data_IF_804016221412
#
_entry.id   IF_804016221412
#
_cell.length_a   1.000
_cell.length_b   1.000
_cell.length_c   1.000
_cell.angle_alpha   90.00
_cell.angle_beta   90.00
_cell.angle_gamma   90.00
#
_symmetry.space_group_name_H-M   'P 1'
#
loop_
_entity.id
_entity.type
_entity.pdbx_description
1 polymer ?
#
# COMPACT_ATOMS: atom_id res chain seq x y z
N UNK A 1 -20.16 -14.60 18.12
CA UNK A 1 -21.18 -15.23 16.89
C UNK A 1 -20.10 -15.18 15.70
N UNK A 2 -20.34 -16.76 15.17
CA UNK A 2 -19.80 -17.28 13.83
C UNK A 2 -20.75 -16.68 12.61
N UNK A 3 -20.25 -15.18 12.07
CA UNK A 3 -21.22 -15.48 10.87
C UNK A 3 -20.57 -16.33 9.66
N UNK A 4 -21.30 -17.63 9.77
CA UNK A 4 -21.04 -18.63 8.40
C UNK A 4 -22.30 -17.79 7.51
N UNK A 5 -22.26 -16.20 6.99
CA UNK A 5 -22.85 -16.60 5.83
C UNK A 5 -22.47 -17.36 4.88
N UNK A 6 -23.66 -17.71 4.48
CA UNK A 6 -23.60 -18.53 3.36
C UNK A 6 -24.02 -17.92 1.97
N UNK A 7 -24.62 -16.56 2.11
CA UNK A 7 -24.86 -15.94 0.83
C UNK A 7 -23.80 -15.66 0.02
N UNK A 8 -24.30 -15.87 -1.50
CA UNK A 8 -23.28 -15.81 -2.48
C UNK A 8 -22.54 -14.86 -2.64
N UNK A 9 -23.05 -13.75 -2.70
CA UNK A 9 -22.36 -12.44 -2.69
C UNK A 9 -20.66 -12.00 -1.75
N UNK A 10 -21.40 -12.98 -0.14
CA UNK A 10 -19.95 -12.74 0.47
C UNK A 10 -19.32 -14.07 0.64
N UNK A 11 -19.36 -14.66 0.09
CA UNK A 11 -18.36 -16.25 -0.85
C UNK A 11 -17.62 -15.06 -1.96
N UNK A 12 -18.15 -14.87 -2.94
CA UNK A 12 -17.24 -13.97 -3.78
C UNK A 12 -16.54 -13.05 -3.41
N UNK A 13 -17.12 -12.50 -2.46
CA UNK A 13 -16.11 -11.25 -1.44
C UNK A 13 -14.88 -11.62 -0.83
N UNK A 14 -15.37 -12.78 -0.14
CA UNK A 14 -14.29 -13.57 0.22
C UNK A 14 -13.19 -14.02 -1.12
N UNK A 15 -13.45 -14.64 -1.51
CA UNK A 15 -12.67 -15.30 -2.59
C UNK A 15 -11.97 -14.17 -3.50
N UNK A 16 -12.94 -12.81 -3.92
CA UNK A 16 -11.64 -11.47 -4.39
C UNK A 16 -11.10 -10.94 -3.60
N UNK A 17 -11.33 -10.77 -2.14
CA UNK A 17 -10.44 -9.80 -1.48
C UNK A 17 -8.87 -11.09 -1.04
N UNK A 18 -9.22 -12.61 -1.15
CA UNK A 18 -8.27 -13.59 -1.15
C UNK A 18 -7.36 -13.77 -2.32
N UNK A 19 -7.90 -13.32 -3.68
CA UNK A 19 -7.02 -13.49 -4.69
C UNK A 19 -6.03 -12.06 -4.83
N UNK A 20 -6.82 -10.59 -3.88
CA UNK A 20 -6.13 -9.48 -4.31
C UNK A 20 -4.94 -9.72 -3.49
N UNK A 21 -5.44 -10.56 -2.15
CA UNK A 21 -4.09 -10.38 -1.46
C UNK A 21 -2.66 -11.26 -1.51
N UNK A 22 -2.83 -11.87 -2.95
CA UNK A 22 -1.87 -12.74 -3.01
C UNK A 22 -0.71 -11.86 -4.07
N UNK A 23 -1.12 -10.52 -4.60
CA UNK A 23 -0.04 -9.27 -5.18
C UNK A 23 0.08 -9.88 -6.36
N UNK A 24 1.47 -10.35 -6.51
CA UNK A 24 1.82 -10.40 -7.51
C UNK A 24 1.53 -12.29 -8.32
N UNK A 25 1.23 -13.03 -7.18
CA UNK A 25 1.36 -14.36 -7.53
C UNK A 25 1.89 -15.11 -6.83
N UNK A 26 2.02 -16.55 -6.83
CA UNK A 26 3.21 -17.37 -5.53
C UNK A 26 4.15 -17.61 -6.43
N UNK A 27 4.55 -17.29 -7.97
CA UNK A 27 5.72 -17.35 -8.15
C UNK A 27 6.51 -15.95 -8.15
N UNK A 28 6.06 -14.91 -8.04
CA UNK A 28 6.89 -13.32 -7.79
C UNK A 28 7.00 -13.61 -6.51
N UNK A 29 6.11 -13.78 -5.28
CA UNK A 29 6.63 -14.28 -3.97
C UNK A 29 7.34 -15.16 -4.00
N UNK A 30 7.22 -16.31 -4.03
CA UNK A 30 8.86 -17.28 -4.02
C UNK A 30 10.03 -16.55 -4.34
N UNK A 31 9.82 -15.94 -5.45
CA UNK A 31 11.20 -15.16 -6.12
C UNK A 31 11.80 -14.10 -4.96
N UNK A 32 10.79 -13.59 -4.50
CA UNK A 32 10.97 -12.44 -3.44
C UNK A 32 11.64 -13.24 -2.05
N UNK A 33 10.87 -14.25 -1.81
CA UNK A 33 11.84 -15.16 -0.38
C UNK A 33 13.60 -15.60 -1.26
N UNK A 34 13.50 -16.11 -1.87
CA UNK A 34 14.55 -16.39 -2.49
C UNK A 34 15.98 -15.40 -2.57
N UNK A 35 15.40 -14.06 -2.66
CA UNK A 35 16.12 -12.82 -2.53
C UNK A 35 16.04 -12.74 -1.10
N UNK A 36 16.14 -13.35 -0.01
CA UNK A 36 15.83 -13.27 1.22
C UNK A 36 14.78 -11.97 1.90
N UNK A 37 13.94 -11.52 0.83
CA UNK A 37 12.98 -10.29 1.61
C UNK A 37 11.57 -11.02 1.42
N UNK A 38 11.20 -10.25 2.72
CA UNK A 38 9.81 -10.30 3.06
C UNK A 38 8.68 -9.66 1.83
N UNK A 39 7.20 -10.11 1.84
CA UNK A 39 6.64 -9.30 1.31
C UNK A 39 6.09 -8.04 1.91
N UNK A 40 5.15 -7.23 1.30
CA UNK A 40 4.92 -6.19 1.36
C UNK A 40 3.49 -6.60 2.84
N UNK A 41 2.91 -7.35 2.74
CA UNK A 41 2.10 -7.75 3.89
C UNK A 41 2.62 -8.32 4.96
N UNK A 42 3.73 -9.26 4.78
CA UNK A 42 4.74 -9.54 5.97
C UNK A 42 5.77 -8.72 6.35
N UNK A 43 6.11 -8.00 6.59
CA UNK A 43 6.71 -6.51 6.60
C UNK A 43 5.56 -5.69 7.94
N UNK A 44 4.21 -5.87 7.35
CA UNK A 44 3.03 -5.24 7.50
C UNK A 44 3.13 -5.52 9.16
N UNK A 45 2.60 -7.24 9.28
CA UNK A 45 2.46 -8.41 9.89
C UNK A 45 3.07 -8.10 11.08
N UNK A 46 4.59 -8.01 10.76
CA UNK A 46 5.84 -7.92 11.67
C UNK A 46 5.75 -6.82 12.91
N UNK A 47 5.52 -6.02 12.23
CA UNK A 47 5.61 -4.17 12.24
C UNK A 47 4.41 -4.49 13.21
N UNK A 48 3.25 -4.35 13.09
CA UNK A 48 1.54 -4.32 13.44
C UNK A 48 1.54 -5.00 15.09
N UNK A 49 0.70 -4.64 15.48
CA UNK A 49 0.36 -5.57 16.95
C UNK A 49 -0.66 -6.64 16.20
N UNK A 50 -0.79 -7.56 16.75
CA UNK A 50 -1.17 -9.00 16.00
C UNK A 50 -2.82 -8.55 15.58
N UNK A 51 -3.72 -8.89 14.69
CA UNK A 51 -4.56 -8.97 13.97
C UNK A 51 -5.22 -7.34 13.76
N UNK A 52 -4.36 -6.44 14.28
CA UNK A 52 -5.16 -4.74 14.46
C UNK A 52 -5.64 -4.02 12.71
N UNK A 53 -4.16 -4.70 11.92
CA UNK A 53 -3.99 -4.14 10.40
C UNK A 53 -5.81 -3.82 9.84
N UNK A 54 -5.96 -3.43 9.26
CA UNK A 54 -7.39 -2.83 8.22
C UNK A 54 -6.93 -2.27 7.26
N UNK A 55 -6.96 -3.41 5.95
CA UNK A 55 -6.49 -2.70 4.90
C UNK A 55 -7.56 -1.84 3.82
N UNK A 56 -6.82 -0.95 3.28
CA UNK A 56 -7.63 0.16 2.51
C UNK A 56 -7.67 -0.13 0.88
N UNK A 57 -8.81 0.37 0.48
CA UNK A 57 -8.74 0.27 -1.31
C UNK A 57 -7.58 -1.24 -1.77
N UNK A 58 -8.10 -2.36 -1.27
CA UNK A 58 -7.50 -3.47 -1.85
C UNK A 58 -7.97 -3.75 -3.17
N UNK A 59 -9.09 -3.56 -3.93
CA UNK A 59 -9.42 -3.50 -5.00
C UNK A 59 -8.92 -2.87 -5.87
N UNK A 60 -8.31 -1.39 -5.82
CA UNK A 60 -8.01 -0.65 -6.47
C UNK A 60 -7.06 -1.19 -7.32
N UNK A 61 -7.35 -1.01 -8.68
CA UNK A 61 -5.94 -1.09 -9.87
C UNK A 61 -5.54 0.26 -10.59
N UNK A 62 -4.61 0.10 -11.53
CA UNK A 62 -4.10 1.01 -12.07
C UNK A 62 -5.17 1.03 -13.36
N UNK A 63 -5.44 2.62 -14.35
CA UNK A 63 -6.41 2.78 -15.12
C UNK A 63 -5.56 2.66 -16.90
N UNK A 64 -4.17 2.56 -16.65
CA UNK A 64 -3.76 2.39 -17.88
C UNK A 64 -4.57 1.67 -18.74
N UNK A 65 -4.10 1.59 -20.59
CA UNK A 65 -4.62 1.04 -20.81
C UNK A 65 -3.48 0.65 -21.81
N UNK A 66 -2.43 1.36 -21.77
CA UNK A 66 -0.95 1.36 -23.06
C UNK A 66 -0.09 0.23 -22.28
N UNK A 67 0.64 -0.21 -23.23
CA UNK A 67 1.65 -0.66 -23.21
C UNK A 67 1.20 -2.35 -23.14
N UNK A 68 -0.03 -2.94 -22.81
CA UNK A 68 -0.93 -4.40 -22.60
C UNK A 68 -1.14 -4.32 -20.79
N UNK A 69 -1.32 -2.87 -20.39
CA UNK A 69 -1.26 -2.96 -19.04
C UNK A 69 -3.30 -3.33 -18.67
N UNK A 70 -4.03 -3.19 -19.76
CA UNK A 70 -5.14 -3.57 -19.74
C UNK A 70 -5.16 -5.19 -19.74
N UNK A 71 -4.50 -5.40 -19.84
CA UNK A 71 -4.46 -7.25 -19.05
C UNK A 71 -3.81 -7.77 -18.19
N UNK A 72 -3.34 -6.44 -17.35
CA UNK A 72 -2.47 -6.34 -16.35
C UNK A 72 -3.69 -5.86 -14.97
N UNK A 73 -4.27 -5.66 -14.68
CA UNK A 73 -5.09 -5.34 -13.84
C UNK A 73 -5.02 -5.89 -12.54
N UNK A 74 -3.93 -5.92 -11.84
CA UNK A 74 -3.60 -6.50 -10.08
C UNK A 74 -4.31 -5.64 -9.15
N UNK A 75 -5.58 -6.22 -8.25
CA UNK A 75 -5.94 -5.61 -7.06
C UNK A 75 -4.69 -5.28 -6.27
N UNK A 76 -4.63 -3.95 -6.04
CA UNK A 76 -3.65 -3.33 -4.90
C UNK A 76 -2.87 -2.13 -5.43
N UNK A 77 -2.62 -2.80 -6.72
CA UNK A 77 -1.71 -1.58 -7.85
C UNK A 77 -0.07 -1.42 -7.14
N UNK A 78 0.14 -2.55 -6.74
CA UNK A 78 2.05 -2.61 -6.32
C UNK A 78 1.72 -1.64 -4.82
N UNK A 79 0.77 -1.68 -3.93
CA UNK A 79 0.85 -0.80 -2.94
C UNK A 79 -0.07 -1.50 -2.03
N UNK A 80 -0.34 -2.07 -0.73
CA UNK A 80 -0.83 -2.32 0.68
C UNK A 80 -0.64 -0.87 1.06
N UNK A 81 -2.26 -0.38 1.73
CA UNK A 81 -2.64 0.53 2.95
C UNK A 81 -3.56 0.86 3.57
N UNK A 82 -3.17 0.94 4.36
CA UNK A 82 -4.16 0.68 5.68
C UNK A 82 -3.95 0.95 6.93
N UNK A 83 -4.63 1.09 8.06
CA UNK A 83 -4.10 1.64 9.28
C UNK A 83 -4.32 0.23 10.12
N UNK A 84 -3.46 0.41 11.65
CA UNK A 84 -3.25 -0.70 12.79
C UNK A 84 -2.88 0.03 13.79
N UNK A 85 -2.53 -0.41 14.83
CA UNK A 85 -1.96 -0.42 16.04
C UNK A 85 -0.44 -0.69 16.53
N UNK A 86 0.62 -0.09 16.72
CA UNK A 86 1.70 -0.12 17.54
C UNK A 86 2.26 -0.03 18.56
N UNK A 87 2.48 -1.00 19.19
CA UNK A 87 2.34 -0.57 20.73
C UNK A 87 1.19 -0.28 21.46
N UNK A 88 0.33 -0.32 20.87
CA UNK A 88 -1.68 0.07 21.34
C UNK A 88 -1.89 1.37 20.40
N UNK A 89 -0.76 2.14 19.48
CA UNK A 89 -0.79 3.67 19.08
C UNK A 89 -1.50 3.68 17.44
N UNK A 90 -2.69 4.14 17.38
CA UNK A 90 -2.84 4.23 16.02
C UNK A 90 -1.91 5.05 14.88
N UNK A 91 -1.26 3.95 14.03
CA UNK A 91 -0.60 4.76 12.93
C UNK A 91 -1.47 3.90 11.45
N UNK A 92 -1.29 5.04 10.69
CA UNK A 92 -1.69 4.68 9.03
C UNK A 92 0.10 4.21 8.50
N UNK A 93 -0.27 3.43 8.01
CA UNK A 93 0.56 2.52 7.16
C UNK A 93 0.58 2.38 5.62
N UNK A 94 1.05 2.60 4.83
CA UNK A 94 1.72 1.76 3.45
C UNK A 94 2.51 1.17 2.96
N UNK A 95 2.76 -0.11 2.71
CA UNK A 95 3.75 -0.85 2.04
C UNK A 95 3.83 -0.74 0.42
N UNK A 96 4.98 -0.57 -0.40
CA UNK A 96 5.25 -1.02 -1.75
C UNK A 96 5.31 -2.48 -1.63
N UNK A 97 4.62 -3.30 -2.58
CA UNK A 97 4.77 -4.35 -2.93
C UNK A 97 5.70 -4.62 -4.27
N UNK A 98 6.67 -5.44 -4.00
CA UNK A 98 7.64 -5.22 -5.17
C UNK A 98 7.46 -6.54 -5.86
N UNK A 99 6.67 -7.25 -5.89
CA UNK A 99 5.77 -8.07 -6.22
C UNK A 99 5.11 -7.84 -7.41
N UNK A 100 4.36 -6.78 -7.56
CA UNK A 100 3.30 -6.47 -8.30
C UNK A 100 4.38 -5.01 -9.04
N UNK A 101 4.36 -5.17 -10.36
CA UNK A 101 5.33 -4.24 -11.15
C UNK A 101 6.71 -4.14 -10.78
N UNK A 102 7.15 -4.57 -9.88
CA UNK A 102 8.43 -4.17 -9.16
C UNK A 102 8.16 -2.76 -8.21
N UNK A 103 6.98 -2.87 -7.43
CA UNK A 103 6.51 -2.05 -6.42
C UNK A 103 6.65 -0.44 -7.28
N UNK A 104 6.49 -0.34 -8.67
CA UNK A 104 6.47 1.03 -9.37
C UNK A 104 5.11 1.59 -9.38
N UNK A 105 5.40 3.06 -8.57
CA UNK A 105 4.10 3.62 -8.79
C UNK A 105 3.61 4.63 -9.66
N UNK A 106 2.42 4.43 -9.87
CA UNK A 106 1.40 4.67 -10.64
C UNK A 106 0.61 5.95 -10.10
N UNK A 107 0.09 6.22 -10.70
CA UNK A 107 -1.08 7.79 -10.22
C UNK A 107 -2.19 6.48 -9.48
N UNK A 108 -2.32 5.83 -9.48
CA UNK A 108 -3.63 5.21 -8.69
C UNK A 108 -2.94 4.11 -7.29
N UNK A 109 -1.47 3.66 -7.32
CA UNK A 109 -0.83 3.82 -6.54
C UNK A 109 -0.16 4.89 -5.81
N UNK A 110 -0.27 6.54 -5.96
CA UNK A 110 0.08 7.60 -5.45
C UNK A 110 -1.02 7.75 -4.62
N UNK A 111 -2.02 7.86 -5.79
CA UNK A 111 -3.26 8.02 -4.44
C UNK A 111 -3.92 7.61 -3.30
N UNK A 112 -3.74 6.35 -3.48
CA UNK A 112 -3.69 5.18 -2.40
C UNK A 112 -2.97 6.15 -1.32
N UNK A 113 -1.55 6.03 -1.27
CA UNK A 113 -0.97 6.82 -0.21
C UNK A 113 -1.05 8.07 0.08
N UNK A 114 -1.27 8.96 -0.85
CA UNK A 114 -2.02 10.36 -0.75
C UNK A 114 -3.01 10.10 0.46
N UNK A 115 -4.06 9.49 0.27
CA UNK A 115 -5.34 9.15 0.79
C UNK A 115 -4.99 8.41 2.61
N UNK A 116 -4.33 7.83 2.20
CA UNK A 116 -3.42 7.26 3.92
C UNK A 116 -3.07 8.32 4.86
N UNK A 117 -2.08 9.45 3.97
CA UNK A 117 -1.70 10.44 5.14
C UNK A 117 -2.55 11.64 4.83
N UNK A 118 -3.56 11.62 4.30
CA UNK A 118 -4.45 12.79 4.41
C UNK A 118 -5.65 12.33 6.11
N UNK A 119 -5.60 11.10 5.75
CA UNK A 119 -6.31 10.22 6.94
C UNK A 119 -5.47 10.16 8.01
N UNK A 120 -4.54 10.17 8.07
CA UNK A 120 -3.79 10.07 9.19
C UNK A 120 -3.44 11.70 9.87
N UNK A 121 -3.41 12.94 8.79
CA UNK A 121 -3.55 14.08 9.36
C UNK A 121 -4.84 13.73 10.18
N UNK A 122 -5.80 14.18 9.53
CA UNK A 122 -7.08 14.28 10.04
C UNK A 122 -7.30 13.62 11.54
N UNK A 123 -6.55 12.02 11.54
CA UNK A 123 -6.91 11.92 12.86
C UNK A 123 -5.71 11.53 14.12
N UNK A 124 -4.88 12.85 13.64
CA UNK A 124 -3.42 13.27 14.27
C UNK A 124 -2.47 11.65 14.86
N UNK A 125 -2.94 10.93 13.59
CA UNK A 125 -1.96 9.58 13.71
C UNK A 125 -1.06 9.77 12.78
N UNK A 126 0.42 9.13 13.66
CA UNK A 126 1.71 8.82 12.14
C UNK A 126 1.34 8.12 11.56
N UNK A 127 2.08 8.49 10.73
CA UNK A 127 2.28 7.48 8.86
C UNK A 127 3.65 6.45 8.82
N UNK A 128 3.68 5.40 8.69
CA UNK A 128 4.84 4.91 8.29
C UNK A 128 4.73 4.23 6.88
N UNK A 129 5.51 4.68 6.22
CA UNK A 129 6.29 4.01 4.54
C UNK A 129 7.24 3.02 4.51
N UNK A 130 6.92 1.65 4.29
CA UNK A 130 7.72 0.55 3.99
C UNK A 130 8.13 0.61 1.92
N UNK A 131 9.09 1.60 2.21
CA UNK A 131 9.37 1.45 0.60
C UNK A 131 10.39 0.11 0.20
N UNK A 132 9.66 -0.08 -1.30
CA UNK A 132 10.18 -1.22 -1.99
C UNK A 132 9.92 -0.97 -3.30
N UNK A 133 10.60 -0.36 -3.89
CA UNK A 133 9.78 -0.02 -5.79
C UNK A 133 11.25 0.04 -6.30
N UNK A 134 10.91 -0.12 -7.66
CA UNK A 134 12.14 0.54 -8.84
C UNK A 134 11.53 1.92 -9.21
N UNK A 135 10.63 2.58 -8.62
CA UNK A 135 10.42 4.00 -9.08
C UNK A 135 9.35 4.07 -9.82
N UNK A 136 9.15 5.24 -10.77
CA UNK A 136 8.09 5.58 -11.52
C UNK A 136 7.19 4.71 -12.51
N UNK A 137 6.28 4.16 -12.59
CA UNK A 137 5.48 3.55 -13.74
C UNK A 137 5.86 3.77 -14.86
N UNK A 138 6.40 3.83 -15.67
CA UNK A 138 7.44 4.36 -17.30
C UNK A 138 6.07 4.37 -17.90
N UNK A 139 5.47 2.92 -17.82
CA UNK A 139 4.46 2.95 -18.85
C UNK A 139 3.03 3.71 -18.74
N UNK A 140 2.87 4.45 -17.72
CA UNK A 140 1.89 5.38 -17.05
C UNK A 140 2.89 7.36 -17.52
N UNK A 141 3.57 6.94 -18.12
CA UNK A 141 4.67 8.32 -18.41
C UNK A 141 4.18 9.52 -17.43
N UNK A 142 3.77 10.38 -18.10
CA UNK A 142 3.47 11.39 -17.15
C UNK A 142 2.61 11.48 -16.33
N UNK A 143 1.83 10.85 -15.97
CA UNK A 143 0.57 10.37 -14.93
C UNK A 143 1.44 9.81 -13.77
N UNK A 144 2.27 8.83 -13.81
CA UNK A 144 3.02 7.98 -12.63
C UNK A 144 4.05 9.23 -12.19
N UNK A 145 4.82 10.49 -13.11
CA UNK A 145 5.22 11.52 -12.15
C UNK A 145 4.74 11.85 -11.83
N UNK A 146 3.26 12.88 -12.47
CA UNK A 146 2.39 13.64 -11.50
C UNK A 146 2.06 12.86 -10.01
N UNK A 147 1.67 11.49 -10.26
CA UNK A 147 1.38 10.52 -8.61
C UNK A 147 2.83 10.75 -7.43
N UNK A 148 4.08 11.05 -8.00
CA UNK A 148 5.23 11.11 -6.93
C UNK A 148 5.21 12.50 -6.57
N UNK A 149 4.44 13.45 -7.70
CA UNK A 149 4.77 14.76 -7.43
C UNK A 149 3.67 14.96 -6.45
N UNK A 150 2.80 14.30 -6.17
CA UNK A 150 1.62 14.40 -5.24
C UNK A 150 2.05 13.85 -3.77
N UNK A 151 3.04 12.73 -3.84
CA UNK A 151 2.78 11.97 -2.71
C UNK A 151 4.28 12.98 -1.85
N UNK A 152 5.15 13.33 -2.21
CA UNK A 152 6.36 14.40 -2.21
C UNK A 152 6.00 15.63 -1.26
N UNK A 153 5.01 16.66 -1.58
CA UNK A 153 4.12 17.77 -1.28
C UNK A 153 3.35 17.00 0.07
N UNK A 154 2.76 15.80 0.27
CA UNK A 154 1.70 14.91 0.89
C UNK A 154 3.12 14.44 2.14
N UNK A 155 4.47 14.08 1.83
CA UNK A 155 5.01 14.22 2.77
C UNK A 155 6.00 15.39 3.55
N UNK A 156 5.93 15.79 2.73
CA UNK A 156 6.76 17.41 3.26
C UNK A 156 6.00 18.41 4.11
N UNK A 157 4.43 18.85 3.32
CA UNK A 157 3.94 20.37 4.15
C UNK A 157 2.80 19.37 5.14
N UNK A 158 2.70 18.17 5.17
CA UNK A 158 1.32 17.68 6.47
C UNK A 158 2.50 16.70 7.17
N UNK A 159 3.28 17.50 8.31
CA UNK A 159 3.86 16.59 9.39
C UNK A 159 3.97 15.52 9.08
N UNK A 160 4.18 15.01 8.68
CA UNK A 160 4.41 13.08 7.89
C UNK A 160 5.80 13.08 9.41
N UNK A 161 5.63 12.63 10.65
CA UNK A 161 6.55 12.38 11.51
C UNK A 161 7.93 13.47 11.55
N UNK A 162 8.05 14.85 11.93
CA UNK A 162 9.80 15.00 12.03
C UNK A 162 9.53 14.40 13.60
N UNK A 163 10.89 13.91 13.92
CA UNK A 163 10.99 13.63 15.48
C UNK A 163 10.82 14.33 15.86
N UNK A 164 10.07 14.67 17.14
CA UNK A 164 10.04 16.05 18.07
C UNK A 164 11.83 15.53 19.15
N UNK A 165 12.56 16.38 18.32
CA UNK A 165 13.93 16.33 18.94
C UNK A 165 15.07 17.11 18.16
N UNK A 166 15.23 17.68 16.54
CA UNK A 166 16.05 17.97 15.77
C UNK A 166 15.86 19.52 16.43
N UNK A 167 16.32 19.96 16.97
CA UNK A 167 16.50 21.61 17.45
C UNK A 167 16.84 22.65 16.34
N UNK A 168 15.73 23.32 16.31
CA UNK A 168 16.73 24.94 16.13
C UNK A 168 17.33 25.41 17.05
N UNK A 169 18.50 25.02 17.11
CA UNK A 169 19.02 26.14 17.82
C UNK A 169 19.91 26.29 16.19
N UNK A 170 20.20 27.98 15.96
CA UNK A 170 20.99 28.52 15.39
C UNK A 170 20.27 29.19 13.98
#
# INVERSE_FOLDING_TARGET
MSTNSTDPRILELRERKGAARQGGGPERIAAQHAKGKMTARERMELLLDKGSFKEMDIFVTHNSNDFGLDKQRIPGDGVVTGYGTLDGRLVYIYAQDFTVFGGSVSHAHASKICKIMDMAMKNGAAVIGLNDSGGARIQEGVASLGGYADVIPGAAGKNVCRPQGYGRDR
#
